data_IF_659347053620
#
_entry.id   IF_659347053620
#
_cell.length_a   1.000
_cell.length_b   1.000
_cell.length_c   1.000
_cell.angle_alpha   90.00
_cell.angle_beta   90.00
_cell.angle_gamma   90.00
#
_symmetry.space_group_name_H-M   'P 1'
#
loop_
_entity.id
_entity.type
_entity.pdbx_description
1 polymer ?
#
# COMPACT_ATOMS: atom_id res chain seq x y z
N UNK A 1 -19.60 -12.42 -10.17
CA UNK A 1 -20.01 -11.31 -8.53
C UNK A 1 -19.26 -10.50 -8.31
N UNK A 2 -18.08 -10.08 -9.43
CA UNK A 2 -17.73 -8.75 -8.98
C UNK A 2 -18.08 -7.85 -10.01
N UNK A 3 -19.08 -7.83 -10.74
CA UNK A 3 -19.90 -7.10 -11.82
C UNK A 3 -20.93 -6.04 -10.67
N UNK A 4 -21.28 -6.98 -9.84
CA UNK A 4 -22.53 -5.92 -9.06
C UNK A 4 -21.79 -5.34 -8.36
N UNK A 5 -20.56 -5.38 -7.50
CA UNK A 5 -20.17 -4.18 -7.11
C UNK A 5 -19.40 -2.90 -8.14
N UNK A 6 -19.08 -3.35 -9.08
CA UNK A 6 -18.73 -2.32 -10.40
C UNK A 6 -20.09 -1.72 -11.09
N UNK A 7 -20.78 -2.21 -11.09
CA UNK A 7 -22.21 -1.17 -11.29
C UNK A 7 -22.89 -0.52 -10.37
N UNK A 8 -22.41 -0.57 -9.12
CA UNK A 8 -22.84 0.53 -7.63
C UNK A 8 -21.40 1.26 -7.75
N UNK A 9 -19.76 1.13 -8.39
CA UNK A 9 -19.00 2.36 -8.23
C UNK A 9 -19.50 3.98 -8.64
N UNK A 10 -19.90 3.91 -10.14
CA UNK A 10 -20.53 5.13 -11.18
C UNK A 10 -21.12 5.95 -9.85
N UNK A 11 -22.82 5.33 -9.20
CA UNK A 11 -22.91 6.24 -8.32
C UNK A 11 -22.69 6.85 -7.01
N UNK A 12 -21.75 5.69 -6.21
CA UNK A 12 -20.83 5.58 -5.49
C UNK A 12 -19.70 6.91 -5.52
N UNK A 13 -18.99 6.79 -6.31
CA UNK A 13 -18.20 7.71 -6.84
C UNK A 13 -18.51 9.19 -7.07
N UNK A 14 -19.46 9.33 -7.96
CA UNK A 14 -19.66 10.32 -8.42
C UNK A 14 -19.76 11.83 -7.38
N UNK A 15 -20.82 11.19 -6.47
CA UNK A 15 -21.01 12.68 -5.79
C UNK A 15 -19.80 13.05 -5.10
N UNK A 16 -19.05 11.68 -4.10
CA UNK A 16 -17.45 12.24 -3.55
C UNK A 16 -16.35 13.24 -4.42
N UNK A 17 -16.62 12.27 -5.51
CA UNK A 17 -15.58 13.15 -6.68
C UNK A 17 -15.68 15.06 -6.81
N UNK A 18 -17.01 14.77 -7.05
CA UNK A 18 -17.71 16.08 -7.43
C UNK A 18 -17.47 17.51 -5.97
N UNK A 19 -17.89 16.74 -5.33
CA UNK A 19 -17.32 17.33 -3.29
C UNK A 19 -16.10 17.16 -3.49
N UNK A 20 -15.05 16.72 -3.88
CA UNK A 20 -13.88 16.70 -3.09
C UNK A 20 -13.45 17.67 -4.22
N UNK A 21 -13.67 17.66 -5.88
CA UNK A 21 -13.20 18.11 -6.86
C UNK A 21 -13.32 19.86 -6.27
N UNK A 22 -14.41 19.88 -5.97
CA UNK A 22 -14.84 21.44 -5.81
C UNK A 22 -14.10 21.62 -4.66
N UNK A 23 -14.31 21.15 -3.05
CA UNK A 23 -13.25 21.45 -2.04
C UNK A 23 -11.85 21.79 -2.23
N UNK A 24 -11.37 20.85 -2.70
CA UNK A 24 -9.89 20.64 -3.28
C UNK A 24 -9.41 22.36 -4.27
N UNK A 25 -10.39 22.19 -5.39
CA UNK A 25 -9.97 23.52 -6.12
C UNK A 25 -10.66 24.75 -5.90
N UNK A 26 -11.54 24.92 -4.73
CA UNK A 26 -12.41 26.29 -4.57
C UNK A 26 -13.23 26.38 -5.62
N UNK A 27 -13.95 25.91 -6.32
CA UNK A 27 -14.71 25.89 -7.35
C UNK A 27 -16.53 25.94 -7.00
N UNK A 28 -17.22 26.68 -7.45
CA UNK A 28 -18.70 26.79 -7.16
C UNK A 28 -18.80 25.77 -8.26
N UNK A 29 -18.70 25.77 -9.81
CA UNK A 29 -18.18 25.40 -10.67
C UNK A 29 -17.71 24.19 -11.78
N UNK A 30 -17.63 23.02 -11.83
CA UNK A 30 -16.63 22.14 -12.16
C UNK A 30 -15.94 22.79 -13.11
N UNK A 31 -16.95 23.29 -14.66
CA UNK A 31 -16.81 23.73 -15.85
C UNK A 31 -15.93 24.72 -15.55
N UNK A 32 -16.09 25.70 -14.50
CA UNK A 32 -14.70 26.85 -14.30
C UNK A 32 -13.56 27.30 -14.45
N UNK A 33 -12.96 25.47 -14.35
CA UNK A 33 -12.36 25.10 -13.90
C UNK A 33 -11.99 24.05 -14.74
N UNK A 34 -12.26 23.08 -15.48
CA UNK A 34 -12.35 21.87 -15.83
C UNK A 34 -13.16 21.72 -16.98
N UNK A 35 -13.15 21.92 -18.81
CA UNK A 35 -14.36 21.91 -19.65
C UNK A 35 -13.49 20.65 -20.64
N UNK A 36 -14.14 19.52 -20.33
CA UNK A 36 -13.70 18.41 -20.97
C UNK A 36 -14.19 16.88 -20.42
N UNK A 37 -12.98 16.25 -20.96
CA UNK A 37 -13.29 14.96 -20.51
C UNK A 37 -11.94 13.67 -20.43
N UNK A 38 -12.00 13.25 -19.23
CA UNK A 38 -10.70 12.44 -19.04
C UNK A 38 -10.71 11.05 -19.41
N UNK A 39 -10.22 10.55 -20.21
CA UNK A 39 -10.10 9.05 -20.70
C UNK A 39 -8.95 7.96 -20.02
N UNK A 40 -9.39 7.52 -19.39
CA UNK A 40 -8.26 6.50 -18.52
C UNK A 40 -8.67 4.89 -19.07
N UNK A 41 -7.60 4.46 -20.11
CA UNK A 41 -7.39 3.01 -20.58
C UNK A 41 -6.39 2.19 -19.91
N UNK A 42 -6.76 1.61 -19.11
CA UNK A 42 -6.22 0.20 -18.26
C UNK A 42 -6.67 -0.68 -18.84
N UNK A 43 -5.88 -1.89 -19.33
CA UNK A 43 -6.74 -3.35 -19.49
C UNK A 43 -6.66 -4.19 -18.24
N UNK A 44 -7.44 -4.73 -17.48
CA UNK A 44 -9.00 -4.66 -18.32
C UNK A 44 -9.91 -3.61 -17.81
N UNK A 45 -10.06 -2.91 -17.03
CA UNK A 45 -10.32 -2.06 -16.69
C UNK A 45 -10.17 -0.27 -17.10
N UNK A 46 -11.29 0.44 -17.62
CA UNK A 46 -11.01 1.92 -17.93
C UNK A 46 -12.42 2.79 -17.31
N UNK A 47 -12.20 4.05 -17.54
CA UNK A 47 -13.16 5.02 -16.98
C UNK A 47 -13.05 6.44 -17.78
N UNK A 48 -13.88 7.05 -17.87
CA UNK A 48 -14.49 8.14 -18.35
C UNK A 48 -15.15 8.94 -17.27
N UNK A 49 -14.18 10.08 -17.17
CA UNK A 49 -14.87 11.58 -16.45
C UNK A 49 -15.12 12.49 -17.20
N UNK A 50 -16.05 13.32 -17.14
CA UNK A 50 -16.98 14.52 -18.04
C UNK A 50 -17.42 15.24 -17.22
N UNK A 51 -16.87 16.64 -17.26
CA UNK A 51 -17.36 17.77 -16.78
C UNK A 51 -18.71 18.28 -17.09
N UNK A 52 -19.85 18.38 -16.34
CA UNK A 52 -21.26 18.65 -16.81
C UNK A 52 -21.41 19.64 -15.37
N UNK A 53 -21.51 20.56 -16.13
CA UNK A 53 -21.18 22.20 -15.46
C UNK A 53 -21.17 22.35 -13.81
N UNK A 54 -22.25 22.26 -13.05
CA UNK A 54 -21.63 21.59 -11.70
C UNK A 54 -21.37 20.02 -10.93
N UNK A 55 -21.50 19.59 -12.12
CA UNK A 55 -20.75 17.69 -11.35
C UNK A 55 -19.77 17.30 -12.17
N UNK A 56 -19.47 16.07 -11.98
CA UNK A 56 -18.86 15.16 -13.19
C UNK A 56 -19.11 13.48 -13.10
N UNK A 57 -19.62 13.42 -14.38
CA UNK A 57 -20.28 12.59 -14.78
C UNK A 57 -18.98 11.28 -14.81
N UNK A 58 -18.98 10.48 -14.29
CA UNK A 58 -18.18 9.13 -13.65
C UNK A 58 -18.77 7.71 -14.96
N UNK A 59 -18.11 6.87 -15.79
CA UNK A 59 -18.17 6.13 -16.28
C UNK A 59 -17.20 4.81 -15.75
N UNK A 60 -17.54 3.95 -15.38
CA UNK A 60 -16.07 2.30 -15.18
C UNK A 60 -17.21 1.36 -17.03
N UNK A 61 -15.90 0.94 -17.40
CA UNK A 61 -16.05 -0.17 -18.59
C UNK A 61 -15.31 -0.92 -18.39
N UNK A 62 -15.62 -1.95 -18.79
CA UNK A 62 -14.46 -3.36 -19.12
C UNK A 62 -14.69 -4.66 -17.49
N UNK A 63 -15.43 -4.24 -16.81
CA UNK A 63 -15.64 -5.05 -15.43
C UNK A 63 -16.50 -6.19 -15.71
N UNK A 64 -16.87 -5.82 -16.88
CA UNK A 64 -17.32 -6.95 -17.66
C UNK A 64 -16.97 -8.45 -18.08
N UNK A 65 -15.17 -7.37 -18.49
CA UNK A 65 -14.26 -8.60 -18.86
C UNK A 65 -13.40 -9.78 -17.67
N UNK A 66 -13.59 -9.24 -16.59
CA UNK A 66 -12.76 -9.68 -15.30
C UNK A 66 -13.26 -10.83 -14.87
N UNK A 67 -13.22 -11.97 -14.59
CA UNK A 67 -13.68 -13.07 -14.51
C UNK A 67 -12.57 -14.15 -13.44
N UNK A 68 -13.90 -13.89 -11.86
CA UNK A 68 -13.50 -14.77 -10.85
C UNK A 68 -13.39 -16.09 -11.31
N UNK A 69 -12.66 -17.16 -11.03
CA UNK A 69 -12.50 -18.28 -11.28
C UNK A 69 -11.68 -19.27 -9.75
N UNK A 70 -11.94 -21.01 -9.62
CA UNK A 70 -11.38 -21.42 -8.71
C UNK A 70 -10.92 -22.51 -9.24
N UNK A 71 -8.84 -22.44 -9.18
CA UNK A 71 -8.35 -23.50 -9.93
C UNK A 71 -8.23 -24.86 -9.10
N UNK A 72 -8.36 -24.85 -8.24
CA UNK A 72 -7.92 -25.95 -7.14
C UNK A 72 -8.72 -25.34 -6.25
N UNK A 73 -9.20 -26.70 -4.88
CA UNK A 73 -10.47 -26.71 -4.05
C UNK A 73 -9.67 -28.16 -3.19
N UNK A 74 -8.94 -27.71 -2.33
CA UNK A 74 -8.45 -28.73 -1.16
C UNK A 74 -9.05 -28.49 0.66
N UNK A 75 -9.44 -29.71 0.26
CA UNK A 75 -10.02 -30.02 1.89
C UNK A 75 -8.70 -30.19 2.67
N UNK A 76 -8.69 -28.79 3.82
CA UNK A 76 -7.19 -29.05 4.71
C UNK A 76 -8.40 -30.09 6.03
N UNK A 77 -9.54 -29.58 6.77
CA UNK A 77 -10.26 -30.26 7.84
C UNK A 77 -11.64 -30.44 7.25
N UNK A 78 -12.11 -31.16 8.18
CA UNK A 78 -13.87 -30.94 8.14
C UNK A 78 -14.22 -29.31 8.24
N UNK A 79 -15.05 -29.16 7.13
CA UNK A 79 -15.67 -27.81 6.77
C UNK A 79 -14.77 -26.59 6.60
N UNK A 80 -13.58 -26.96 6.67
CA UNK A 80 -12.25 -25.97 5.96
C UNK A 80 -12.09 -26.35 4.57
N UNK A 81 -12.05 -25.11 3.69
CA UNK A 81 -11.69 -25.69 1.84
C UNK A 81 -10.72 -24.42 1.85
N UNK A 82 -9.61 -24.67 1.18
CA UNK A 82 -8.71 -24.01 0.73
C UNK A 82 -9.13 -23.50 -0.77
N UNK A 83 -8.80 -22.74 -1.20
CA UNK A 83 -9.23 -22.50 -2.41
C UNK A 83 -8.62 -21.97 -3.14
N UNK A 84 -7.71 -22.59 -4.12
CA UNK A 84 -6.94 -21.24 -5.46
C UNK A 84 -7.68 -20.33 -6.34
N UNK A 85 -7.74 -19.31 -5.88
CA UNK A 85 -8.86 -17.96 -6.26
C UNK A 85 -7.88 -16.96 -7.51
N UNK A 86 -8.04 -17.46 -8.37
CA UNK A 86 -7.45 -16.44 -9.86
C UNK A 86 -8.98 -15.31 -10.16
N UNK A 87 -8.07 -14.04 -10.76
CA UNK A 87 -8.73 -13.16 -11.47
C UNK A 87 -7.84 -13.09 -12.66
N UNK A 88 -8.77 -13.04 -14.02
CA UNK A 88 -8.38 -13.05 -15.35
C UNK A 88 -8.94 -11.91 -16.20
N UNK A 89 -8.68 -11.92 -17.30
CA UNK A 89 -9.38 -11.13 -18.46
C UNK A 89 -9.69 -11.73 -19.24
N UNK A 90 -11.44 -12.41 -19.56
CA UNK A 90 -11.92 -13.28 -20.33
C UNK A 90 -10.95 -12.67 -21.73
N UNK A 91 -11.48 -12.03 -22.36
CA UNK A 91 -11.16 -11.35 -23.71
C UNK A 91 -9.51 -11.97 -23.96
N UNK A 92 -8.44 -11.79 -23.04
CA UNK A 92 -7.11 -11.79 -23.41
C UNK A 92 -6.67 -13.14 -23.10
N UNK A 93 -7.36 -14.10 -21.94
CA UNK A 93 -7.36 -15.40 -20.69
C UNK A 93 -5.91 -14.95 -20.16
N UNK A 94 -5.38 -13.62 -19.99
CA UNK A 94 -4.32 -13.32 -19.16
C UNK A 94 -4.50 -13.74 -17.77
N UNK A 95 -4.33 -14.28 -16.78
CA UNK A 95 -4.49 -15.02 -15.27
C UNK A 95 -3.22 -13.28 -14.66
N UNK A 96 -4.49 -12.33 -14.28
CA UNK A 96 -4.13 -10.93 -13.37
C UNK A 96 -3.48 -11.42 -12.30
N UNK A 97 -3.97 -12.55 -11.42
CA UNK A 97 -3.65 -13.00 -10.32
C UNK A 97 -4.12 -14.35 -9.55
N UNK A 98 -2.94 -14.62 -9.03
CA UNK A 98 -3.86 -15.70 -8.16
C UNK A 98 -3.56 -16.16 -7.17
N UNK A 99 -4.50 -16.43 -5.99
CA UNK A 99 -3.68 -16.88 -4.73
C UNK A 99 -4.43 -17.56 -4.17
N UNK A 100 -3.98 -18.27 -2.49
CA UNK A 100 -4.82 -19.40 -1.88
C UNK A 100 -5.71 -18.67 -0.87
N UNK A 101 -6.94 -19.12 -0.39
CA UNK A 101 -7.83 -18.55 0.46
C UNK A 101 -8.53 -19.55 0.71
N UNK A 102 -8.38 -19.56 2.58
CA UNK A 102 -8.65 -20.09 3.61
C UNK A 102 -10.47 -19.57 3.98
N UNK A 103 -11.49 -21.02 3.54
CA UNK A 103 -12.86 -20.43 3.95
C UNK A 103 -13.10 -21.56 4.64
N UNK A 104 -13.33 -21.29 6.15
CA UNK A 104 -13.85 -21.64 7.05
C UNK A 104 -15.60 -21.78 6.96
N UNK A 105 -16.08 -20.82 6.89
CA UNK A 105 -17.78 -20.24 6.75
C UNK A 105 -17.91 -19.49 5.49
N UNK A 106 -19.42 -19.43 5.19
CA UNK A 106 -19.83 -18.67 4.10
C UNK A 106 -19.52 -17.39 4.00
N UNK A 107 -19.26 -16.94 5.52
CA UNK A 107 -18.91 -14.80 5.55
C UNK A 107 -17.60 -14.72 4.75
N UNK A 108 -16.17 -15.83 4.66
CA UNK A 108 -15.44 -15.89 4.27
C UNK A 108 -15.17 -15.29 2.82
N UNK A 109 -16.73 -16.40 2.39
CA UNK A 109 -16.80 -16.36 0.48
C UNK A 109 -16.86 -14.49 0.43
N UNK A 110 -17.57 -14.31 1.01
CA UNK A 110 -18.01 -12.33 0.88
C UNK A 110 -16.77 -11.50 1.18
N UNK A 111 -15.80 -12.21 1.97
CA UNK A 111 -14.77 -11.18 2.84
C UNK A 111 -13.58 -11.93 1.32
N UNK A 112 -13.56 -12.70 0.77
CA UNK A 112 -12.94 -13.22 -0.40
C UNK A 112 -13.04 -12.16 -1.50
N UNK A 113 -14.71 -11.63 -1.86
CA UNK A 113 -14.88 -10.97 -2.68
C UNK A 113 -14.62 -9.40 -2.59
N UNK A 114 -15.39 -9.16 -1.10
CA UNK A 114 -15.52 -7.91 -1.36
C UNK A 114 -13.84 -7.04 -0.35
N UNK A 115 -12.95 -7.79 0.04
CA UNK A 115 -11.49 -7.29 0.86
C UNK A 115 -10.53 -7.62 -0.13
N UNK A 116 -10.36 -9.33 -0.53
CA UNK A 116 -9.52 -9.53 -1.82
C UNK A 116 -9.75 -9.18 -3.35
N UNK A 117 -10.27 -9.73 -3.89
CA UNK A 117 -10.93 -9.49 -5.50
C UNK A 117 -11.03 -8.26 -5.95
N UNK A 118 -12.07 -7.69 -4.83
CA UNK A 118 -12.77 -6.49 -5.32
C UNK A 118 -11.48 -5.19 -5.01
N UNK A 119 -10.81 -5.09 -4.47
CA UNK A 119 -9.41 -4.13 -4.21
C UNK A 119 -8.17 -4.76 -5.19
N UNK A 120 -8.52 -6.03 -5.88
CA UNK A 120 -7.44 -6.10 -6.56
C UNK A 120 -7.55 -6.17 -8.18
N UNK A 121 -9.36 -5.79 -8.46
CA UNK A 121 -9.73 -5.68 -9.91
C UNK A 121 -10.28 -3.76 -9.75
N UNK A 122 -10.25 -3.07 -8.65
CA UNK A 122 -10.49 -1.39 -8.54
C UNK A 122 -8.80 -0.80 -8.96
N UNK A 123 -7.55 -1.73 -8.56
CA UNK A 123 -6.40 -0.86 -8.97
C UNK A 123 -6.12 -0.82 -10.82
N UNK A 124 -6.86 -1.78 -11.36
CA UNK A 124 -6.86 -1.34 -12.70
C UNK A 124 -7.32 0.21 -13.13
N UNK A 125 -8.19 0.27 -11.79
CA UNK A 125 -8.92 2.07 -11.84
C UNK A 125 -8.13 3.30 -11.48
N UNK A 126 -6.83 2.96 -11.31
CA UNK A 126 -5.73 3.81 -11.15
C UNK A 126 -5.63 5.22 -11.97
N UNK A 127 -5.43 6.21 -11.80
CA UNK A 127 -5.53 6.48 -10.23
C UNK A 127 -6.79 6.74 -9.83
N UNK A 128 -7.49 6.42 -9.95
CA UNK A 128 -9.16 7.20 -9.56
C UNK A 128 -9.33 5.91 -7.97
N UNK A 129 -8.46 4.71 -8.32
CA UNK A 129 -8.26 3.71 -6.78
C UNK A 129 -7.47 4.15 -5.80
N UNK A 130 -6.87 5.76 -6.15
CA UNK A 130 -5.65 5.27 -5.08
C UNK A 130 -6.36 5.59 -3.64
N UNK A 131 -5.47 4.78 -3.00
CA UNK A 131 -6.16 4.68 -1.25
C UNK A 131 -7.72 3.28 -1.16
N UNK A 132 -7.16 2.33 -2.22
CA UNK A 132 -8.25 1.28 -2.24
C UNK A 132 -7.45 0.52 -1.32
N UNK A 133 -5.63 0.80 -2.01
CA UNK A 133 -4.54 -0.33 -1.29
C UNK A 133 -4.42 0.65 0.32
N UNK A 134 -3.96 -0.69 1.23
CA UNK A 134 -3.23 -0.08 2.51
C UNK A 134 -2.05 0.86 2.21
N UNK A 135 -2.52 2.32 2.55
CA UNK A 135 -1.02 3.47 2.23
C UNK A 135 -0.12 3.06 3.47
N UNK A 136 1.46 3.28 2.97
CA UNK A 136 2.41 3.42 3.65
C UNK A 136 3.13 4.70 3.33
N UNK A 137 2.93 5.82 4.48
CA UNK A 137 3.54 7.09 4.09
C UNK A 137 4.68 7.24 5.14
N UNK A 138 5.71 7.24 4.27
CA UNK A 138 7.15 7.66 4.56
C UNK A 138 7.29 8.73 4.36
N UNK A 139 7.54 9.64 5.03
CA UNK A 139 8.11 11.04 4.93
C UNK A 139 9.20 11.33 5.20
N UNK A 140 10.15 12.38 4.53
CA UNK A 140 11.23 13.17 5.05
C UNK A 140 10.58 14.45 5.91
N UNK A 141 11.46 14.21 7.15
CA UNK A 141 11.36 15.86 7.87
C UNK A 141 12.32 15.36 8.75
N UNK A 142 13.90 16.72 8.75
CA UNK A 142 14.22 17.23 9.80
C UNK A 142 14.42 17.19 11.48
N UNK A 143 13.28 16.14 12.07
CA UNK A 143 13.05 15.82 13.10
C UNK A 143 12.73 14.36 13.04
N UNK A 144 13.43 13.46 12.28
CA UNK A 144 13.59 11.90 12.51
C UNK A 144 14.45 11.53 13.96
N UNK A 145 15.10 12.14 14.63
CA UNK A 145 15.60 11.93 16.04
C UNK A 145 14.25 11.58 17.15
N UNK A 146 13.62 13.10 17.28
CA UNK A 146 12.33 12.68 17.72
C UNK A 146 11.78 11.79 17.93
N UNK A 147 11.38 11.74 16.42
CA UNK A 147 10.20 10.12 16.06
C UNK A 147 10.54 8.74 16.74
N UNK A 148 11.54 8.47 16.28
CA UNK A 148 12.30 7.43 16.56
C UNK A 148 12.73 7.06 18.20
N UNK A 149 12.93 7.95 18.95
CA UNK A 149 14.03 7.66 19.94
C UNK A 149 12.28 7.73 21.13
N UNK A 150 11.10 8.13 20.16
CA UNK A 150 9.59 7.72 21.69
C UNK A 150 9.25 6.74 21.09
N UNK A 151 9.05 6.16 20.09
CA UNK A 151 8.16 5.01 20.34
C UNK A 151 8.39 3.60 21.69
N UNK A 152 9.66 3.51 21.89
CA UNK A 152 9.58 3.08 23.28
C UNK A 152 8.98 4.08 24.31
N UNK A 153 9.05 4.99 24.64
CA UNK A 153 9.29 6.03 25.70
C UNK A 153 7.57 6.99 25.69
N UNK A 154 7.24 6.92 24.55
CA UNK A 154 5.81 7.98 24.45
C UNK A 154 4.87 6.47 24.49
N UNK A 155 4.89 5.79 24.29
CA UNK A 155 3.92 4.66 24.53
C UNK A 155 3.37 3.82 25.34
N UNK A 156 5.17 3.74 26.41
CA UNK A 156 4.76 3.33 27.44
C UNK A 156 4.73 3.93 28.59
N UNK A 157 4.73 5.61 28.63
CA UNK A 157 4.56 6.47 29.41
C UNK A 157 3.20 6.95 29.38
N UNK A 158 2.43 7.04 28.76
CA UNK A 158 1.04 7.78 28.87
C UNK A 158 1.06 8.56 29.40
N UNK A 159 1.80 9.84 29.80
CA UNK A 159 1.89 10.60 30.87
C UNK A 159 1.26 11.77 29.35
N UNK A 160 0.15 11.51 30.05
CA UNK A 160 -0.38 13.02 29.11
C UNK A 160 -0.29 13.04 27.50
N UNK A 161 -1.50 13.21 26.72
CA UNK A 161 -2.30 13.16 25.90
C UNK A 161 -0.90 14.63 24.77
N UNK A 162 0.09 13.56 24.03
CA UNK A 162 1.05 14.19 22.96
C UNK A 162 -0.03 14.30 22.03
N UNK A 163 -0.96 14.74 21.59
CA UNK A 163 -1.54 14.64 20.41
C UNK A 163 -0.23 14.31 19.28
N UNK A 164 0.39 13.07 19.16
CA UNK A 164 0.92 13.13 17.73
C UNK A 164 0.22 13.11 16.20
N UNK A 165 0.79 14.47 15.48
CA UNK A 165 -0.24 15.04 14.63
C UNK A 165 -0.33 13.62 14.06
N UNK A 166 -1.26 13.67 12.61
CA UNK A 166 -1.48 12.45 12.01
C UNK A 166 -0.71 11.82 11.18
N UNK A 167 0.35 12.30 10.10
CA UNK A 167 1.38 12.26 9.53
C UNK A 167 2.27 11.61 10.36
N UNK A 168 2.66 11.75 11.09
CA UNK A 168 3.83 11.26 12.54
C UNK A 168 2.88 10.22 12.71
N UNK A 169 1.99 9.89 12.93
CA UNK A 169 1.16 8.53 13.61
C UNK A 169 1.19 7.86 12.20
N UNK A 170 0.91 8.05 11.27
CA UNK A 170 1.35 7.53 9.96
C UNK A 170 2.46 6.53 9.41
N UNK A 171 3.29 7.47 9.69
CA UNK A 171 4.82 6.81 9.46
C UNK A 171 4.81 6.15 10.50
N UNK A 172 4.86 6.16 12.10
CA UNK A 172 4.93 5.15 12.89
C UNK A 172 4.27 4.05 12.55
N UNK A 173 3.17 3.77 12.03
CA UNK A 173 1.86 2.66 11.83
C UNK A 173 2.71 2.19 10.57
N UNK A 174 3.20 2.47 9.81
CA UNK A 174 4.04 2.07 8.44
C UNK A 174 5.32 1.35 9.02
N UNK A 175 6.38 2.75 9.96
CA UNK A 175 7.51 1.48 10.20
C UNK A 175 7.39 0.20 11.07
N UNK A 176 6.41 0.73 12.09
CA UNK A 176 5.99 -0.74 13.17
C UNK A 176 6.01 -2.12 12.35
N UNK A 177 5.01 -2.33 11.09
CA UNK A 177 4.46 -2.95 10.07
C UNK A 177 6.08 -3.55 9.13
N UNK A 178 6.80 -2.57 8.63
CA UNK A 178 7.62 -2.92 7.74
C UNK A 178 8.51 -3.39 8.61
N UNK A 179 8.74 -2.99 9.52
CA UNK A 179 9.76 -3.98 10.66
C UNK A 179 9.47 -5.17 11.03
N UNK A 180 8.27 -5.28 11.42
CA UNK A 180 7.57 -6.92 11.81
C UNK A 180 7.63 -7.72 10.51
N UNK A 181 7.42 -7.23 9.19
CA UNK A 181 7.19 -7.69 8.42
C UNK A 181 8.10 -8.49 7.79
N UNK A 182 9.11 -7.66 7.86
CA UNK A 182 10.67 -7.85 7.22
C UNK A 182 11.34 -9.23 8.46
N UNK A 183 11.08 -8.85 9.99
CA UNK A 183 11.55 -9.80 10.78
C UNK A 183 10.97 -11.53 10.44
N UNK A 184 9.43 -11.38 10.24
CA UNK A 184 9.08 -12.68 9.94
C UNK A 184 9.08 -13.29 8.79
N UNK A 185 9.02 -12.53 7.19
CA UNK A 185 9.56 -13.01 5.74
C UNK A 185 10.60 -12.71 5.43
N UNK A 186 11.31 -12.06 5.92
CA UNK A 186 12.60 -11.31 5.11
C UNK A 186 12.70 -10.56 3.84
N UNK A 187 13.16 -10.37 2.83
CA UNK A 187 13.02 -9.95 1.49
C UNK A 187 12.75 -11.31 1.05
N UNK A 188 12.23 -10.80 -0.28
CA UNK A 188 11.63 -11.89 -1.21
C UNK A 188 12.76 -12.26 -2.16
N UNK A 189 12.93 -13.59 -2.42
CA UNK A 189 14.36 -14.10 -2.77
C UNK A 189 14.79 -13.81 -4.33
N UNK A 190 14.07 -13.05 -5.60
CA UNK A 190 14.30 -12.54 -6.60
C UNK A 190 14.98 -11.11 -6.08
N UNK A 191 14.79 -10.38 -4.58
CA UNK A 191 14.68 -9.30 -4.50
C UNK A 191 16.50 -9.51 -3.29
N UNK A 192 16.29 -10.59 -2.60
CA UNK A 192 17.50 -11.01 -1.75
C UNK A 192 19.26 -9.84 -2.42
N UNK A 193 19.30 -10.60 -3.86
CA UNK A 193 20.54 -10.25 -4.50
C UNK A 193 20.36 -8.36 -4.42
N UNK A 194 19.63 -7.88 -4.96
CA UNK A 194 19.34 -6.34 -5.48
C UNK A 194 19.53 -5.47 -3.80
N UNK A 195 18.91 -6.42 -3.09
CA UNK A 195 18.99 -5.70 -1.60
C UNK A 195 20.03 -5.74 -1.03
N UNK A 196 20.53 -6.76 -0.85
CA UNK A 196 22.64 -6.79 -0.64
C UNK A 196 23.06 -5.62 -0.94
N UNK A 197 23.13 -5.45 -2.37
CA UNK A 197 23.87 -4.64 -3.02
C UNK A 197 23.46 -3.16 -2.95
N UNK A 198 21.94 -2.94 -2.81
CA UNK A 198 21.61 -1.55 -2.10
C UNK A 198 22.02 -0.80 -0.48
N UNK A 199 22.21 -2.41 0.25
CA UNK A 199 22.57 -2.41 1.50
C UNK A 199 24.26 -1.81 1.67
N UNK A 200 25.32 -2.57 0.71
CA UNK A 200 26.62 -1.80 0.59
C UNK A 200 26.47 -0.75 0.16
N UNK A 201 25.97 -0.40 -1.18
CA UNK A 201 25.94 1.43 -1.20
C UNK A 201 25.46 2.37 -0.73
N UNK A 202 24.65 2.03 0.71
CA UNK A 202 24.28 2.70 1.45
C UNK A 202 25.11 2.69 2.91
N UNK A 203 26.35 1.80 2.39
CA UNK A 203 27.50 2.07 3.64
C UNK A 203 26.97 0.85 4.78
N UNK A 204 25.70 0.06 4.64
CA UNK A 204 25.36 -1.05 5.45
C UNK A 204 25.42 -2.61 5.11
N UNK A 205 26.55 -3.53 6.04
CA UNK A 205 26.70 -4.74 5.67
C UNK A 205 25.44 -6.10 6.52
N UNK A 206 24.51 -5.44 7.23
CA UNK A 206 23.27 -6.10 7.39
C UNK A 206 22.62 -5.28 8.45
N UNK A 207 21.08 -6.06 8.22
CA UNK A 207 20.27 -5.30 9.08
C UNK A 207 19.51 -6.85 9.71
N UNK A 208 19.46 -6.19 11.35
CA UNK A 208 18.30 -7.10 12.00
C UNK A 208 17.16 -6.12 12.78
N UNK A 209 15.87 -7.04 12.68
CA UNK A 209 14.92 -6.37 13.43
C UNK A 209 14.55 -6.86 14.97
N UNK A 210 15.01 -6.09 15.88
CA UNK A 210 14.67 -6.59 17.38
C UNK A 210 13.18 -6.07 18.03
N UNK A 211 12.97 -6.77 18.95
CA UNK A 211 11.66 -6.40 20.07
C UNK A 211 12.48 -5.73 21.01
N UNK A 212 12.08 -4.31 21.47
CA UNK A 212 12.33 -3.78 22.34
C UNK A 212 10.66 -3.51 23.30
N UNK A 213 10.42 -3.83 24.13
CA UNK A 213 9.21 -3.66 25.15
C UNK A 213 7.80 -4.27 24.14
N UNK A 214 8.48 -4.95 23.48
CA UNK A 214 7.04 -5.46 22.48
C UNK A 214 7.35 -4.39 21.38
N UNK A 215 7.67 -3.61 20.94
CA UNK A 215 7.57 -2.45 19.62
C UNK A 215 9.42 -3.16 18.59
N UNK A 216 8.73 -3.21 17.33
CA UNK A 216 10.04 -3.60 16.51
C UNK A 216 11.15 -2.59 16.28
N UNK A 217 12.55 -2.53 16.70
CA UNK A 217 13.43 -1.55 16.10
C UNK A 217 14.43 -2.19 15.40
N UNK A 218 15.09 -1.20 14.42
CA UNK A 218 15.88 -1.54 13.34
C UNK A 218 17.18 -1.40 13.85
N UNK A 219 17.74 -2.37 13.66
CA UNK A 219 19.38 -2.38 14.13
C UNK A 219 19.85 -2.81 12.66
N UNK A 220 21.24 -1.83 12.23
CA UNK A 220 21.82 -1.77 11.20
C UNK A 220 23.44 -1.95 11.33
N UNK A 221 23.97 -2.72 11.11
CA UNK A 221 25.31 -3.11 10.64
C UNK A 221 26.40 -2.28 9.89
N UNK A 222 26.90 -1.28 10.39
CA UNK A 222 27.69 -0.46 8.92
C UNK A 222 29.13 -1.66 8.32
N UNK A 223 29.54 -0.94 7.48
CA UNK A 223 30.70 -1.86 6.93
C UNK A 223 32.09 -1.78 7.81
N UNK A 224 32.07 -0.94 9.14
CA UNK A 224 33.24 -0.87 10.27
C UNK A 224 32.89 -2.20 10.97
N UNK A 225 31.64 -3.25 11.26
CA UNK A 225 31.08 -3.79 11.89
C UNK A 225 29.90 -3.52 13.17
N UNK A 226 30.24 -1.93 13.26
CA UNK A 226 29.52 -1.02 14.21
C UNK A 226 27.83 -1.46 14.06
N UNK A 227 27.15 -1.67 15.25
CA UNK A 227 26.02 -1.95 15.57
C UNK A 227 25.30 -1.02 15.98
N UNK A 228 24.52 -0.20 15.27
CA UNK A 228 23.74 0.59 15.73
C UNK A 228 21.75 0.46 15.42
N UNK A 229 21.21 0.97 16.26
CA UNK A 229 19.74 2.25 15.91
C UNK A 229 19.31 2.27 14.75
N UNK A 230 18.57 2.13 14.48
CA UNK A 230 18.28 3.11 12.49
C UNK A 230 18.14 4.22 13.03
N UNK A 231 17.87 4.97 13.79
CA UNK A 231 17.77 5.92 15.24
C UNK A 231 18.48 7.27 14.69
N UNK A 232 19.95 6.25 15.14
CA UNK A 232 21.10 6.97 15.36
C UNK A 232 22.07 6.84 14.09
N UNK A 233 21.60 6.25 12.72
CA UNK A 233 21.99 6.29 11.19
C UNK A 233 21.99 7.92 10.26
N UNK A 234 22.84 8.11 10.05
CA UNK A 234 22.52 8.88 8.61
C UNK A 234 21.39 9.44 8.01
N UNK A 235 20.79 10.74 8.17
CA UNK A 235 19.39 11.04 7.11
C UNK A 235 19.33 9.47 5.76
N UNK A 236 20.25 9.88 4.93
CA UNK A 236 20.11 8.74 3.97
C UNK A 236 19.16 7.61 4.21
N UNK A 237 20.70 7.04 4.96
CA UNK A 237 20.28 5.86 5.54
C UNK A 237 18.71 5.39 5.76
N UNK A 238 18.34 5.93 6.87
CA UNK A 238 17.23 5.98 7.35
C UNK A 238 16.27 6.14 6.83
N UNK A 239 16.34 6.98 5.59
CA UNK A 239 15.18 6.93 4.46
C UNK A 239 15.16 6.49 3.29
N UNK A 240 16.33 6.04 2.91
CA UNK A 240 16.53 5.27 1.87
C UNK A 240 16.08 3.19 2.23
N UNK A 241 16.64 2.96 3.60
CA UNK A 241 16.33 1.76 4.86
C UNK A 241 14.65 1.52 4.74
N UNK A 242 14.20 2.35 4.94
CA UNK A 242 12.70 1.90 5.19
C UNK A 242 11.97 1.96 3.94
N UNK A 243 12.13 2.83 2.80
CA UNK A 243 11.81 2.56 1.42
C UNK A 243 12.11 1.41 0.60
N UNK A 244 12.98 0.79 1.10
CA UNK A 244 13.61 -0.57 0.69
C UNK A 244 13.01 -1.62 1.06
N UNK A 245 12.90 -1.33 2.42
CA UNK A 245 12.04 -2.67 3.49
C UNK A 245 10.72 -2.73 2.84
N UNK A 246 10.58 -1.48 2.62
CA UNK A 246 8.60 -1.63 1.88
C UNK A 246 8.96 -2.42 0.33
N UNK A 247 9.89 -1.90 -0.37
CA UNK A 247 10.04 -3.10 -1.52
C UNK A 247 10.32 -3.83 -1.81
N UNK A 248 10.76 -4.74 -0.70
CA UNK A 248 11.87 -6.03 -0.59
C UNK A 248 10.70 -6.92 0.44
N UNK A 249 9.46 -6.45 0.55
CA UNK A 249 8.52 -6.99 1.74
C UNK A 249 7.19 -7.53 1.40
N UNK A 250 6.81 -8.60 0.82
CA UNK A 250 5.41 -8.45 0.20
C UNK A 250 4.64 -8.54 1.30
N UNK A 251 3.09 -8.28 1.78
CA UNK A 251 2.03 -8.77 2.15
C UNK A 251 1.19 -9.73 1.49
N UNK A 252 -0.12 -10.01 2.28
CA UNK A 252 -0.71 -10.80 1.87
C UNK A 252 -2.00 -10.04 0.47
N UNK A 253 -2.00 -8.46 1.06
CA UNK A 253 -3.31 -7.61 0.33
C UNK A 253 -2.25 -6.10 -0.70
N UNK A 254 -3.10 -5.47 -1.22
CA UNK A 254 -2.69 -4.38 -2.08
C UNK A 254 -1.79 -3.34 -1.33
N UNK A 255 -0.75 -2.85 -1.53
CA UNK A 255 -0.76 -1.65 -0.54
C UNK A 255 0.17 -0.60 -1.82
N UNK A 256 0.04 0.78 -1.19
CA UNK A 256 0.64 1.87 -2.01
C UNK A 256 1.86 2.35 -1.14
N UNK A 257 2.82 2.56 -1.83
CA UNK A 257 3.71 3.36 -0.93
C UNK A 257 3.81 4.87 -1.29
N UNK A 258 4.33 5.56 -0.40
CA UNK A 258 4.37 6.73 -0.59
C UNK A 258 5.69 7.22 0.08
N UNK A 259 6.53 8.20 -1.17
CA UNK A 259 7.82 8.22 -0.03
C UNK A 259 7.94 9.76 -0.85
N UNK A 260 8.10 10.99 0.42
CA UNK A 260 7.73 12.45 0.16
C UNK A 260 9.22 12.86 0.27
N UNK A 261 9.72 13.82 -0.53
CA UNK A 261 10.96 14.22 -0.12
C UNK A 261 12.07 13.46 -0.09
N UNK A 262 12.44 12.23 -1.36
CA UNK A 262 13.15 11.15 -1.22
C UNK A 262 14.57 11.81 -1.37
N UNK A 263 14.39 12.92 -2.52
CA UNK A 263 15.89 13.55 -3.23
C UNK A 263 16.99 14.28 -2.14
N UNK A 264 16.07 14.80 -0.74
CA UNK A 264 16.43 15.84 -0.09
C UNK A 264 18.07 14.67 0.82
N UNK A 265 18.28 13.70 1.07
CA UNK A 265 19.00 12.87 1.90
C UNK A 265 19.71 11.80 0.80
N UNK A 266 19.27 11.61 -0.17
CA UNK A 266 19.79 10.59 -0.62
C UNK A 266 21.34 10.71 -1.75
N UNK A 267 22.03 9.70 -1.34
CA UNK A 267 23.78 9.45 -2.05
C UNK A 267 23.32 9.58 -3.21
N UNK A 268 24.22 10.35 -4.24
CA UNK A 268 23.38 10.68 -5.53
C UNK A 268 23.49 9.05 -5.99
N UNK A 269 24.02 7.94 -5.44
CA UNK A 269 24.25 6.44 -6.69
C UNK A 269 23.25 5.95 -6.01
N UNK A 270 22.85 6.10 -4.83
CA UNK A 270 21.40 5.64 -4.52
C UNK A 270 20.18 5.58 -4.73
#
# INVERSE_FOLDING_TARGET
MLYVYFRKLDPAIKENLTSRFKEFFNVREIADLFRGHIIVKNSPLSYFIKAEKSKLAVKFSGYEELEVYVKNIEQERLETFLLDVGLRCEKSGEELRSFPYRVEDPADIHSLVGVHLLPYALLYLYPLSFGVSKPFLLTDSRAGILRLARTAVATTLEYGRLLVPARESAFLAAYNRLAVRFREKGPLKELEKPFKKFLAEIGLKNIEVRLIGGYPEIYVEDIWGKKLPLEECPGGVRESLSAALALVTEDKGLEALFIEEIESHIHPRA
#
